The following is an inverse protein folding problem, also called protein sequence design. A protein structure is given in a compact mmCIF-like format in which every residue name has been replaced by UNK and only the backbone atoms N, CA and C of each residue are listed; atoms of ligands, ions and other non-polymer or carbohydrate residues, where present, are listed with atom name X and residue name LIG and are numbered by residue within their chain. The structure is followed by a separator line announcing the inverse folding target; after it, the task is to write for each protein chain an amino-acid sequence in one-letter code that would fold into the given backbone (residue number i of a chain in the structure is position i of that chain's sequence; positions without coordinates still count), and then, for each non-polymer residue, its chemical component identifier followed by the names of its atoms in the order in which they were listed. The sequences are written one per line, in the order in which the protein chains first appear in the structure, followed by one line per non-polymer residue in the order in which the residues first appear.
data_IF_856851758019
#
_entry.id   IF_856851758019
#
_cell.length_a   1.000
_cell.length_b   1.000
_cell.length_c   1.000
_cell.angle_alpha   90.00
_cell.angle_beta   90.00
_cell.angle_gamma   90.00
#
_symmetry.space_group_name_H-M   'P 1'
#
loop_
_entity.id
_entity.type
_entity.pdbx_description
1 polymer ?
#
# COMPACT_ATOMS: atom_id res chain seq x y z
N UNK A 1 -14.23 5.16 20.22
CA UNK A 1 -13.56 4.47 19.72
C UNK A 1 -14.32 4.03 17.93
N UNK A 2 -13.70 3.78 17.20
CA UNK A 2 -14.13 3.49 16.01
C UNK A 2 -13.79 2.26 15.52
N UNK A 3 -15.28 1.23 14.52
CA UNK A 3 -15.03 0.47 14.33
C UNK A 3 -14.94 0.22 12.68
N UNK A 4 -13.71 -1.01 12.26
CA UNK A 4 -13.15 -0.61 11.08
C UNK A 4 -12.50 -2.13 10.92
N UNK A 5 -13.41 -2.83 9.86
CA UNK A 5 -13.11 -4.30 8.96
C UNK A 5 -12.94 -5.09 10.59
N UNK A 6 -14.75 -5.04 11.20
CA UNK A 6 -14.79 -6.09 12.50
C UNK A 6 -13.95 -5.54 13.93
N UNK A 7 -12.95 -5.08 13.32
CA UNK A 7 -12.13 -4.42 14.72
C UNK A 7 -12.39 -3.12 15.62
N UNK A 8 -12.47 -3.22 16.35
CA UNK A 8 -12.74 -1.51 17.65
C UNK A 8 -11.10 -1.32 17.76
N UNK A 9 -10.90 -0.10 17.01
CA UNK A 9 -9.97 1.03 17.00
C UNK A 9 -10.37 1.90 18.39
N UNK A 10 -9.18 2.54 19.11
CA UNK A 10 -9.00 3.91 20.13
C UNK A 10 -9.47 4.70 19.76
N UNK A 11 -9.85 5.56 20.34
CA UNK A 11 -9.71 7.47 19.90
C UNK A 11 -7.75 7.92 19.75
N UNK A 12 -7.46 8.24 18.35
CA UNK A 12 -6.11 8.58 18.12
C UNK A 12 -5.68 8.63 17.20
N UNK A 13 -4.31 8.29 16.94
CA UNK A 13 -3.70 8.08 16.08
C UNK A 13 -3.02 6.76 15.37
N UNK A 14 -3.21 5.89 14.71
CA UNK A 14 -3.21 4.68 13.89
C UNK A 14 -2.22 4.80 12.94
N UNK A 15 -0.74 4.43 13.14
CA UNK A 15 0.33 4.39 12.34
C UNK A 15 0.24 3.40 11.04
N UNK A 16 -0.63 2.30 11.30
CA UNK A 16 -0.32 1.61 9.61
C UNK A 16 -1.27 0.46 10.56
N UNK A 17 -2.82 -0.11 9.34
CA UNK A 17 -3.40 -1.13 9.08
C UNK A 17 -2.92 -2.14 8.87
N UNK A 18 -3.71 -2.94 8.90
CA UNK A 18 -3.45 -4.58 7.30
C UNK A 18 -3.64 -4.19 6.35
N UNK A 19 -4.34 -3.34 5.97
CA UNK A 19 -4.59 -2.83 5.03
C UNK A 19 -3.92 -2.06 4.21
N UNK A 20 -2.40 -1.51 5.12
CA UNK A 20 -1.72 -0.37 4.10
C UNK A 20 -2.16 0.87 4.24
N UNK A 21 -3.17 1.30 5.54
CA UNK A 21 -3.45 2.60 5.42
C UNK A 21 -2.84 3.47 6.93
N UNK A 22 -2.75 4.50 7.10
CA UNK A 22 -2.67 5.40 8.44
C UNK A 22 -3.99 5.83 8.65
N UNK A 23 -4.03 5.38 9.87
CA UNK A 23 -5.96 6.21 10.28
C UNK A 23 -5.66 7.17 10.94
N UNK A 24 -7.00 7.91 11.48
CA UNK A 24 -6.69 8.74 12.76
C UNK A 24 -8.60 8.14 13.17
N UNK A 25 -8.65 7.94 14.17
CA UNK A 25 -9.91 7.49 14.88
C UNK A 25 -10.52 9.10 15.84
N UNK A 26 -11.40 9.09 15.99
CA UNK A 26 -11.89 10.79 16.93
C UNK A 26 -14.04 10.66 16.73
N UNK A 27 -13.95 11.70 17.24
CA UNK A 27 -15.42 12.07 17.67
C UNK A 27 -16.50 12.00 15.97
N UNK A 28 -15.50 12.01 15.07
CA UNK A 28 -16.80 12.42 13.93
C UNK A 28 -16.80 11.14 13.32
N UNK A 29 -15.42 9.91 13.68
CA UNK A 29 -15.36 9.28 13.02
C UNK A 29 -14.15 8.48 12.63
N UNK A 30 -13.60 7.21 11.57
CA UNK A 30 -12.42 7.17 11.18
C UNK A 30 -12.05 7.50 9.64
N UNK A 31 -10.70 8.12 10.01
CA UNK A 31 -10.36 8.83 8.52
C UNK A 31 -9.29 8.07 8.26
N UNK A 32 -9.21 7.62 6.87
CA UNK A 32 -7.91 6.81 6.34
C UNK A 32 -7.58 7.45 5.16
N UNK A 33 -5.77 7.35 5.58
CA UNK A 33 -5.59 7.54 4.39
C UNK A 33 -4.24 6.07 3.65
N UNK A 34 -4.66 5.86 2.13
CA UNK A 34 -3.54 4.93 1.96
C UNK A 34 -2.18 4.96 2.08
N UNK A 35 -1.68 4.02 2.09
CA UNK A 35 0.06 4.34 2.26
C UNK A 35 0.84 3.49 1.13
N UNK A 36 -0.68 2.75 0.44
CA UNK A 36 0.09 2.61 -0.97
C UNK A 36 0.66 2.99 -1.80
N UNK A 37 1.77 2.99 -1.92
CA UNK A 37 2.55 3.64 -3.17
C UNK A 37 2.40 3.04 -4.77
N UNK A 38 1.65 3.32 -5.04
CA UNK A 38 1.50 2.33 -6.97
C UNK A 38 2.44 3.29 -8.22
N UNK A 39 3.31 2.07 -8.41
CA UNK A 39 4.28 2.12 -9.75
C UNK A 39 3.27 3.29 -11.07
N UNK A 40 3.91 4.36 -11.60
CA UNK A 40 3.35 4.84 -12.72
C UNK A 40 3.28 4.64 -14.09
N UNK A 41 4.33 4.52 -14.66
CA UNK A 41 4.81 3.68 -15.47
C UNK A 41 6.45 3.14 -15.66
N UNK A 42 6.03 1.54 -15.94
CA UNK A 42 6.95 0.62 -16.51
C UNK A 42 6.58 -0.31 -17.54
N UNK A 43 7.26 -0.81 -18.00
CA UNK A 43 7.35 -1.85 -19.37
C UNK A 43 6.89 -3.11 -19.09
N UNK A 44 5.28 -2.86 -19.35
CA UNK A 44 4.17 -3.47 -18.88
C UNK A 44 4.63 -5.27 -19.77
N UNK A 45 5.37 -4.79 -20.68
CA UNK A 45 5.43 -5.91 -21.84
C UNK A 45 6.27 -7.03 -21.16
N UNK A 46 7.54 -6.47 -20.66
CA UNK A 46 8.50 -7.19 -20.17
C UNK A 46 8.91 -7.65 -18.31
N UNK A 47 7.87 -6.95 -17.59
CA UNK A 47 7.46 -6.89 -16.06
C UNK A 47 6.43 -6.71 -15.93
N UNK A 48 6.21 -7.00 -14.80
CA UNK A 48 5.00 -7.16 -13.94
C UNK A 48 5.19 -6.36 -12.50
N UNK A 49 3.86 -5.63 -11.95
CA UNK A 49 3.94 -5.20 -10.76
C UNK A 49 3.78 -6.52 -9.39
N UNK A 50 4.43 -6.68 -8.70
CA UNK A 50 3.91 -7.46 -7.61
C UNK A 50 3.35 -6.85 -5.97
N UNK A 51 2.32 -7.04 -5.35
CA UNK A 51 2.26 -6.14 -3.89
C UNK A 51 2.97 -6.33 -3.17
N UNK A 52 3.61 -5.65 -2.66
CA UNK A 52 4.43 -6.00 -1.17
C UNK A 52 4.40 -5.37 -0.10
N UNK A 53 3.44 -6.44 0.58
CA UNK A 53 2.26 -6.18 1.96
C UNK A 53 3.12 -5.89 3.02
N UNK A 54 4.81 -6.05 3.11
CA UNK A 54 5.77 -5.47 3.83
C UNK A 54 6.32 -3.78 3.98
N UNK A 55 6.15 -3.39 2.76
CA UNK A 55 6.48 -2.24 2.43
C UNK A 55 5.08 -1.42 1.95
N UNK A 56 4.23 -2.00 1.91
CA UNK A 56 2.90 -1.11 1.14
C UNK A 56 2.98 -0.62 -0.60
N UNK A 57 3.68 -0.95 -1.12
CA UNK A 57 4.28 -0.79 -2.02
C UNK A 57 4.29 -2.04 -3.36
N UNK A 58 4.71 -1.15 -4.63
CA UNK A 58 4.84 -2.71 -5.62
C UNK A 58 5.76 -3.08 -5.88
N UNK A 59 6.89 -3.75 -6.05
CA UNK A 59 7.89 -4.15 -6.31
C UNK A 59 7.47 -4.12 -8.28
N UNK A 60 7.83 -3.79 -9.08
CA UNK A 60 8.00 -4.00 -10.42
C UNK A 60 9.32 -4.97 -10.96
N UNK A 61 9.15 -6.48 -11.15
CA UNK A 61 10.08 -6.93 -11.70
C UNK A 61 9.30 -7.77 -12.70
N UNK A 62 10.90 -8.48 -13.56
CA UNK A 62 10.29 -8.98 -15.07
C UNK A 62 9.80 -10.08 -15.17
N UNK A 63 8.55 -10.65 -15.94
CA UNK A 63 7.98 -11.30 -16.10
C UNK A 63 8.78 -12.82 -16.00
N UNK A 64 10.02 -12.94 -16.80
CA UNK A 64 10.61 -14.26 -16.94
C UNK A 64 11.47 -14.45 -15.60
N UNK A 65 12.13 -13.54 -14.91
CA UNK A 65 12.80 -13.37 -13.73
C UNK A 65 12.26 -12.74 -12.82
N UNK A 66 11.44 -13.04 -11.78
CA UNK A 66 10.65 -12.26 -10.67
C UNK A 66 11.72 -11.43 -9.62
N UNK A 67 13.16 -12.56 -9.36
CA UNK A 67 14.59 -11.68 -8.80
C UNK A 67 14.91 -10.85 -9.07
N UNK A 68 14.38 -10.48 -10.82
CA UNK A 68 15.43 -9.17 -11.32
C UNK A 68 14.17 -7.99 -11.06
N UNK A 69 14.80 -6.74 -10.23
CA UNK A 69 14.10 -5.47 -10.53
C UNK A 69 13.42 -5.03 -12.06
N UNK A 70 12.46 -4.08 -12.19
CA UNK A 70 12.54 -3.73 -13.78
C UNK A 70 13.02 -2.12 -13.74
N UNK A 71 13.35 -1.59 -14.07
CA UNK A 71 14.00 -0.24 -14.23
C UNK A 71 13.98 0.52 -15.46
N UNK A 72 13.75 1.63 -15.67
CA UNK A 72 12.41 2.99 -14.43
C UNK A 72 11.32 2.30 -14.53
N UNK A 73 11.19 2.75 -13.27
CA UNK A 73 9.67 2.62 -12.70
C UNK A 73 9.14 4.30 -12.31
N UNK A 74 8.57 4.81 -13.06
CA UNK A 74 8.40 6.23 -12.69
C UNK A 74 7.19 6.36 -11.56
N UNK A 75 7.00 7.31 -10.41
CA UNK A 75 6.78 7.39 -9.01
C UNK A 75 5.60 8.20 -9.57
N UNK A 76 4.41 7.82 -9.31
CA UNK A 76 2.81 8.88 -9.14
C UNK A 76 2.33 8.82 -8.06
#
# INVERSE_FOLDING_TARGET
GCMMNGKLYPFGHIVRTEDCSRCGCDKYGMHCCSLIFNPGMYDEEKCKAIFNRKRCDYDVVQKDDPSKMCSPVVRV
#
